data_IF_639248967649
#
_entry.id   IF_639248967649
#
_cell.length_a   1.000
_cell.length_b   1.000
_cell.length_c   1.000
_cell.angle_alpha   90.00
_cell.angle_beta   90.00
_cell.angle_gamma   90.00
#
_symmetry.space_group_name_H-M   'P 1'
#
loop_
_entity.id
_entity.type
_entity.pdbx_description
1 polymer ?
#
# COMPACT_ATOMS: atom_id res chain seq x y z
N UNK A 1 -14.24 18.51 -19.28
CA UNK A 1 -15.59 17.81 -20.68
C UNK A 1 -16.81 17.06 -19.90
N UNK A 2 -17.85 17.48 -20.36
CA UNK A 2 -18.91 17.63 -19.80
C UNK A 2 -19.63 16.10 -20.24
N UNK A 3 -19.12 15.48 -20.52
CA UNK A 3 -19.42 13.99 -21.25
C UNK A 3 -18.37 13.53 -20.24
N UNK A 4 -17.53 13.39 -19.97
CA UNK A 4 -16.98 12.65 -18.60
C UNK A 4 -17.59 12.69 -17.15
N UNK A 5 -18.03 13.90 -16.96
CA UNK A 5 -18.81 14.14 -15.45
C UNK A 5 -19.82 13.57 -15.63
N UNK A 6 -20.93 13.96 -16.71
CA UNK A 6 -21.83 12.97 -16.48
C UNK A 6 -21.34 11.09 -16.99
N UNK A 7 -20.38 10.72 -17.23
CA UNK A 7 -20.34 9.24 -16.99
C UNK A 7 -20.10 8.75 -15.93
N UNK A 8 -19.05 9.98 -14.74
CA UNK A 8 -19.06 9.43 -13.70
C UNK A 8 -20.37 9.38 -13.09
N UNK A 9 -20.87 10.24 -12.93
CA UNK A 9 -22.49 10.58 -11.91
C UNK A 9 -23.52 9.22 -12.63
N UNK A 10 -23.27 8.64 -14.04
CA UNK A 10 -23.97 7.81 -14.42
C UNK A 10 -23.77 6.10 -13.44
N UNK A 11 -22.42 6.08 -13.65
CA UNK A 11 -21.82 5.38 -12.84
C UNK A 11 -21.59 5.01 -11.44
N UNK A 12 -21.74 6.45 -10.72
CA UNK A 12 -22.34 6.38 -9.54
C UNK A 12 -23.79 5.97 -8.88
N UNK A 13 -24.82 5.88 -9.93
CA UNK A 13 -25.90 6.34 -9.74
C UNK A 13 -26.50 4.16 -9.77
N UNK A 14 -25.86 3.58 -11.18
CA UNK A 14 -25.25 2.28 -10.94
C UNK A 14 -25.17 1.25 -9.51
N UNK A 15 -23.72 1.79 -9.75
CA UNK A 15 -23.18 1.24 -8.22
C UNK A 15 -24.42 1.22 -7.01
N UNK A 16 -24.91 2.75 -6.69
CA UNK A 16 -25.67 2.72 -5.69
C UNK A 16 -26.65 2.01 -6.09
N UNK A 17 -27.37 1.77 -7.41
CA UNK A 17 -28.81 0.51 -7.59
C UNK A 17 -28.44 -0.74 -7.39
N UNK A 18 -27.25 -0.56 -7.65
CA UNK A 18 -26.66 -2.27 -7.65
C UNK A 18 -26.09 -2.82 -5.99
N UNK A 19 -25.91 -1.86 -5.22
CA UNK A 19 -25.56 -1.86 -3.76
C UNK A 19 -26.75 -1.82 -3.05
N UNK A 20 -27.81 -1.00 -3.22
CA UNK A 20 -29.80 -1.36 -3.04
C UNK A 20 -29.71 -2.74 -3.27
N UNK A 21 -29.28 -3.15 -4.10
CA UNK A 21 -29.72 -4.57 -4.21
C UNK A 21 -29.33 -5.58 -3.68
N UNK A 22 -27.71 -5.37 -3.03
CA UNK A 22 -27.71 -6.67 -2.25
C UNK A 22 -28.15 -6.52 -0.71
N UNK A 23 -28.64 -7.74 -0.53
CA UNK A 23 -29.52 -7.60 0.76
C UNK A 23 -28.10 -7.36 2.02
N UNK A 24 -28.66 -6.63 2.70
CA UNK A 24 -27.67 -6.09 3.70
C UNK A 24 -27.43 -7.30 4.59
N UNK A 25 -26.25 -8.33 4.11
CA UNK A 25 -25.84 -9.23 4.98
C UNK A 25 -25.82 -9.04 6.59
N UNK A 26 -26.63 -9.49 7.55
CA UNK A 26 -26.72 -9.12 8.85
C UNK A 26 -25.41 -9.31 9.27
N UNK A 27 -24.71 -8.39 10.19
CA UNK A 27 -23.64 -8.85 10.55
C UNK A 27 -23.18 -9.65 11.47
N UNK A 28 -24.00 -10.74 11.55
CA UNK A 28 -23.52 -12.15 11.62
C UNK A 28 -22.72 -12.83 10.58
N UNK A 29 -23.30 -12.70 9.35
CA UNK A 29 -23.15 -13.36 8.02
C UNK A 29 -21.94 -12.75 6.93
N UNK A 30 -21.19 -11.36 8.03
CA UNK A 30 -20.11 -11.12 7.02
C UNK A 30 -18.76 -11.90 7.23
N UNK A 31 -17.72 -11.78 6.10
CA UNK A 31 -17.26 -12.12 6.27
C UNK A 31 -15.89 -12.64 6.85
N UNK A 32 -15.63 -11.03 7.79
CA UNK A 32 -15.35 -10.89 8.99
C UNK A 32 -15.51 -11.47 10.02
N UNK A 33 -16.68 -12.28 10.40
CA UNK A 33 -17.37 -13.13 11.58
C UNK A 33 -16.23 -14.26 11.47
N UNK A 34 -16.36 -14.91 10.02
CA UNK A 34 -15.29 -16.10 10.13
C UNK A 34 -13.95 -16.13 10.44
N UNK A 35 -13.58 -14.64 10.61
CA UNK A 35 -12.02 -14.75 10.39
C UNK A 35 -11.95 -14.11 11.61
N UNK A 36 -12.86 -14.24 12.47
CA UNK A 36 -12.85 -14.05 14.27
C UNK A 36 -12.48 -15.33 14.82
N UNK A 37 -12.89 -16.09 14.55
CA UNK A 37 -13.10 -17.35 15.14
C UNK A 37 -11.46 -17.96 14.24
N UNK A 38 -10.99 -17.79 13.21
CA UNK A 38 -10.02 -18.29 13.02
C UNK A 38 -8.75 -17.38 13.24
N UNK A 39 -8.83 -16.16 13.85
CA UNK A 39 -8.00 -15.42 14.44
C UNK A 39 -7.85 -15.67 16.14
N UNK A 40 -8.97 -16.45 16.76
CA UNK A 40 -9.28 -16.84 17.65
C UNK A 40 -8.55 -17.74 18.30
N UNK A 41 -7.83 -18.75 16.78
CA UNK A 41 -7.65 -20.23 17.50
C UNK A 41 -6.11 -20.09 17.02
N UNK A 42 -5.86 -19.17 16.04
CA UNK A 42 -3.65 -19.42 15.76
C UNK A 42 -3.54 -18.50 17.15
N UNK A 43 -2.11 -19.16 17.37
CA UNK A 43 -1.36 -18.99 18.21
C UNK A 43 -0.95 -17.78 17.76
N UNK A 44 -0.83 -16.84 17.36
CA UNK A 44 0.58 -15.98 17.54
C UNK A 44 1.90 -15.60 18.18
N UNK A 45 2.29 -16.84 17.96
CA UNK A 45 3.96 -17.82 18.87
C UNK A 45 5.07 -16.86 17.62
N UNK A 46 4.63 -16.56 16.78
CA UNK A 46 5.66 -15.76 15.83
C UNK A 46 4.64 -14.57 15.09
N UNK A 47 5.41 -13.00 15.92
CA UNK A 47 5.17 -11.76 15.59
C UNK A 47 5.01 -12.01 13.74
N UNK A 48 4.23 -11.50 13.24
CA UNK A 48 4.11 -11.26 11.61
C UNK A 48 4.88 -10.00 11.02
N UNK A 49 5.48 -10.49 9.84
CA UNK A 49 6.59 -9.50 9.42
C UNK A 49 5.67 -8.32 8.61
N UNK A 50 5.51 -7.03 8.72
CA UNK A 50 4.93 -6.17 8.63
C UNK A 50 5.85 -5.56 6.96
N UNK A 51 5.69 -5.36 6.10
CA UNK A 51 6.39 -4.26 5.50
C UNK A 51 5.48 -3.40 5.17
N UNK A 52 6.38 -2.25 5.02
CA UNK A 52 5.55 -0.96 5.09
C UNK A 52 6.29 -0.84 3.64
N UNK A 53 5.39 0.13 2.66
CA UNK A 53 5.58 0.16 0.98
C UNK A 53 5.78 2.16 1.36
N UNK A 54 6.39 2.73 0.88
CA UNK A 54 6.61 4.39 0.96
C UNK A 54 6.57 4.94 -0.62
N UNK A 55 5.56 5.01 -1.41
CA UNK A 55 6.25 6.11 -2.23
C UNK A 55 6.49 7.13 -2.39
N UNK A 56 7.65 7.66 -2.59
CA UNK A 56 7.90 9.01 -2.55
C UNK A 56 8.55 9.75 -4.06
N UNK A 57 8.02 10.91 -4.24
CA UNK A 57 8.53 11.42 -5.25
C UNK A 57 9.11 13.21 -4.33
N UNK A 58 9.84 13.58 -4.82
CA UNK A 58 10.37 15.14 -3.94
C UNK A 58 9.75 15.42 -2.62
N UNK A 59 10.29 14.26 -1.80
CA UNK A 59 9.80 14.62 -0.19
C UNK A 59 10.91 14.66 0.70
N UNK A 60 11.99 15.28 0.20
CA UNK A 60 12.68 15.62 1.52
C UNK A 60 12.63 16.03 2.22
N UNK A 61 11.58 16.99 2.79
CA UNK A 61 10.83 17.90 3.50
C UNK A 61 10.17 16.53 4.79
N UNK A 62 9.74 15.63 4.28
CA UNK A 62 9.19 14.71 5.10
C UNK A 62 9.49 13.54 5.45
N UNK A 63 10.31 12.62 3.96
CA UNK A 63 10.61 11.42 3.74
C UNK A 63 11.63 10.97 5.34
N UNK A 64 12.12 12.07 6.23
CA UNK A 64 13.56 11.43 7.25
C UNK A 64 12.01 12.09 8.44
N UNK A 65 11.07 12.22 8.84
CA UNK A 65 10.20 12.04 9.84
C UNK A 65 9.30 11.20 9.73
N UNK A 66 8.70 10.82 8.29
CA UNK A 66 8.73 9.25 8.07
C UNK A 66 9.74 8.41 8.91
N UNK A 67 10.77 8.06 8.06
CA UNK A 67 11.91 7.29 8.48
C UNK A 67 12.13 6.75 10.53
N UNK A 68 12.30 8.01 10.55
CA UNK A 68 12.27 8.34 11.99
C UNK A 68 11.53 7.94 13.14
N UNK A 69 10.00 7.92 12.47
CA UNK A 69 8.79 7.27 12.78
C UNK A 69 8.79 5.83 12.69
N UNK A 70 9.12 5.18 11.98
CA UNK A 70 9.33 3.96 11.79
C UNK A 70 10.40 3.28 12.48
N UNK A 71 11.75 3.63 12.55
CA UNK A 71 12.63 3.62 13.59
C UNK A 71 12.65 3.73 14.82
N UNK A 72 11.12 4.37 15.40
CA UNK A 72 10.77 4.25 16.77
C UNK A 72 9.75 3.73 17.21
N UNK A 73 9.41 2.69 16.21
CA UNK A 73 8.12 1.95 16.74
C UNK A 73 8.96 0.83 17.47
N UNK A 74 8.26 0.03 18.25
CA UNK A 74 8.53 -1.14 19.41
C UNK A 74 8.07 -2.25 18.69
N UNK A 75 7.52 -2.32 17.44
CA UNK A 75 7.63 -3.38 16.72
C UNK A 75 8.80 -4.23 15.76
N UNK A 76 9.41 -5.20 16.33
CA UNK A 76 10.90 -5.58 15.19
C UNK A 76 10.87 -6.37 14.25
N UNK A 77 9.81 -6.92 13.38
CA UNK A 77 9.53 -7.38 12.25
C UNK A 77 8.88 -6.45 11.35
N UNK A 78 9.69 -5.59 11.50
CA UNK A 78 9.44 -4.36 9.86
C UNK A 78 10.03 -5.34 8.79
N UNK A 79 9.85 -4.67 7.45
CA UNK A 79 10.62 -4.42 6.70
C UNK A 79 9.98 -3.10 5.72
N UNK A 80 11.29 -2.29 5.28
CA UNK A 80 10.83 -0.81 4.87
C UNK A 80 11.05 -1.43 3.08
N UNK A 81 9.78 -0.53 2.61
CA UNK A 81 10.15 -0.69 0.59
C UNK A 81 9.60 0.54 0.31
N UNK A 82 11.15 1.17 -0.13
CA UNK A 82 11.11 2.70 -0.89
C UNK A 82 10.04 2.32 -2.41
N UNK A 83 9.41 3.06 -2.86
CA UNK A 83 9.41 3.28 -4.36
C UNK A 83 9.83 4.67 -4.32
N UNK A 84 10.60 5.13 -5.11
CA UNK A 84 10.85 6.07 -5.47
C UNK A 84 10.33 6.86 -7.17
N UNK A 85 10.34 7.85 -7.48
CA UNK A 85 9.47 8.23 -8.62
C UNK A 85 10.55 9.06 -9.89
N UNK A 86 11.48 8.90 -9.21
CA UNK A 86 12.53 9.83 -10.44
C UNK A 86 13.04 11.24 -9.19
N UNK A 87 12.96 11.04 -7.81
CA UNK A 87 12.71 12.37 -7.41
C UNK A 87 14.15 13.27 -7.79
N UNK A 88 13.88 14.48 -8.04
CA UNK A 88 15.23 15.05 -8.46
C UNK A 88 15.96 16.25 -7.48
N UNK A 89 15.25 16.20 -5.87
CA UNK A 89 15.53 16.36 -4.66
C UNK A 89 16.18 15.99 -3.57
N UNK A 90 16.79 16.26 -2.67
CA UNK A 90 17.68 15.31 -1.78
C UNK A 90 16.87 14.28 -1.07
N UNK A 91 15.42 13.64 -1.79
CA UNK A 91 15.01 12.64 -1.42
C UNK A 91 15.75 11.42 -0.86
N UNK A 92 16.31 10.87 -2.21
CA UNK A 92 16.81 9.69 -1.88
C UNK A 92 18.46 9.67 -1.51
N UNK A 93 18.88 11.16 -1.14
CA UNK A 93 20.08 11.47 -0.31
C UNK A 93 19.80 11.30 1.26
N UNK A 94 18.56 11.40 1.45
CA UNK A 94 18.02 11.48 2.92
C UNK A 94 17.99 10.03 3.49
N UNK A 95 16.88 9.52 2.22
CA UNK A 95 16.45 8.26 2.04
C UNK A 95 18.23 7.05 2.56
N UNK A 96 18.95 6.88 1.73
CA UNK A 96 20.16 6.43 2.21
C UNK A 96 21.20 6.60 3.49
N UNK A 97 20.25 7.49 4.09
CA UNK A 97 21.16 8.13 5.27
C UNK A 97 20.62 6.96 6.66
N UNK A 98 19.18 6.75 6.14
CA UNK A 98 18.69 5.11 7.17
C UNK A 98 18.85 3.83 6.97
N UNK A 99 19.93 3.56 5.94
CA UNK A 99 20.91 2.68 6.25
C UNK A 99 20.38 0.93 6.49
N UNK A 100 20.50 -0.01 6.96
CA UNK A 100 19.68 -0.73 7.44
C UNK A 100 18.04 -1.04 7.75
N UNK A 101 17.78 0.26 7.72
CA UNK A 101 16.14 0.25 8.11
C UNK A 101 15.23 0.47 7.03
N UNK A 102 16.15 0.49 5.63
CA UNK A 102 15.20 0.70 4.63
C UNK A 102 16.06 -0.69 4.06
N UNK A 103 15.42 -1.77 3.98
CA UNK A 103 15.67 -3.12 3.15
C UNK A 103 15.46 -2.75 1.68
N UNK A 104 14.69 -2.02 1.11
CA UNK A 104 14.66 -1.95 -0.63
C UNK A 104 14.25 -0.81 -1.05
N UNK A 105 14.90 -0.24 -2.20
CA UNK A 105 14.53 1.02 -2.77
C UNK A 105 14.24 0.83 -4.20
N UNK A 106 13.47 1.32 -4.86
CA UNK A 106 13.10 1.17 -6.23
C UNK A 106 13.13 2.13 -6.98
N UNK A 107 13.57 2.56 -8.25
CA UNK A 107 12.93 3.84 -9.11
C UNK A 107 11.87 3.52 -10.18
N UNK A 108 10.57 4.65 -10.42
CA UNK A 108 10.23 4.42 -11.26
C UNK A 108 10.12 5.57 -12.12
N UNK A 109 10.25 5.76 -13.32
CA UNK A 109 10.35 6.97 -14.47
C UNK A 109 8.50 7.43 -14.56
N UNK A 110 8.04 6.65 -15.08
CA UNK A 110 6.59 6.81 -15.20
C UNK A 110 5.58 6.12 -14.38
N UNK A 111 4.80 6.77 -13.52
CA UNK A 111 4.04 6.08 -12.33
C UNK A 111 2.74 6.85 -11.90
N UNK A 112 1.75 6.27 -11.62
CA UNK A 112 0.56 6.83 -10.71
C UNK A 112 0.82 5.96 -9.19
N UNK A 113 0.56 6.37 -8.42
CA UNK A 113 0.92 6.18 -6.61
C UNK A 113 0.17 4.91 -6.58
N UNK A 114 -0.90 4.50 -7.21
CA UNK A 114 -1.34 2.70 -7.08
C UNK A 114 -0.43 1.98 -7.86
N UNK A 115 0.33 2.36 -9.06
CA UNK A 115 1.42 1.73 -9.41
C UNK A 115 2.27 1.19 -8.61
N UNK A 116 2.92 2.23 -7.80
CA UNK A 116 3.82 2.57 -6.93
C UNK A 116 3.64 1.43 -5.72
N UNK A 117 2.54 1.45 -5.45
CA UNK A 117 1.96 0.74 -3.84
C UNK A 117 1.80 -0.72 -4.47
N UNK A 118 1.33 -0.81 -5.19
CA UNK A 118 1.28 -2.51 -6.11
C UNK A 118 2.65 -2.97 -6.27
N UNK A 119 3.61 -2.17 -6.75
CA UNK A 119 4.30 -2.46 -7.00
C UNK A 119 5.42 -3.08 -5.17
N UNK A 120 5.28 -2.29 -4.64
CA UNK A 120 5.67 -2.54 -3.46
C UNK A 120 5.03 -3.64 -2.67
N UNK A 121 4.02 -3.73 -2.85
CA UNK A 121 3.35 -4.81 -2.47
C UNK A 121 3.89 -6.18 -2.80
N UNK A 122 3.97 -6.45 -3.95
CA UNK A 122 4.27 -7.59 -4.86
C UNK A 122 5.71 -8.07 -4.46
N UNK A 123 6.96 -6.92 -4.27
CA UNK A 123 7.72 -6.80 -3.76
C UNK A 123 7.84 -7.08 -2.18
N UNK A 124 7.21 -6.96 -1.62
CA UNK A 124 7.17 -6.88 0.12
C UNK A 124 6.80 -9.05 0.01
N UNK A 125 5.63 -8.92 -0.43
CA UNK A 125 4.98 -10.44 -0.42
C UNK A 125 5.77 -11.58 -1.15
N UNK A 126 6.27 -10.84 -2.38
CA UNK A 126 6.73 -12.06 -3.26
C UNK A 126 8.44 -12.30 -3.99
N UNK A 127 8.99 -10.95 -3.52
CA UNK A 127 10.46 -11.04 -3.27
C UNK A 127 10.45 -10.96 -5.48
N UNK A 128 10.54 -10.16 -5.78
CA UNK A 128 10.50 -9.83 -7.61
C UNK A 128 10.75 -11.08 -8.25
N UNK A 129 9.23 -11.22 -8.79
CA UNK A 129 8.94 -12.01 -10.10
C UNK A 129 8.01 -11.14 -11.15
N UNK A 130 8.50 -10.44 -11.52
CA UNK A 130 8.25 -9.35 -12.51
C UNK A 130 7.08 -10.28 -13.80
N UNK A 131 5.89 -10.55 -13.78
CA UNK A 131 5.10 -10.41 -13.95
C UNK A 131 4.25 -9.55 -14.40
N UNK A 132 4.78 -9.10 -15.65
CA UNK A 132 4.99 -7.85 -16.50
C UNK A 132 2.92 -7.56 -16.54
N UNK A 133 2.16 -7.08 -15.54
CA UNK A 133 0.85 -6.38 -15.69
C UNK A 133 1.22 -5.12 -15.72
N UNK A 134 1.01 -4.12 -16.64
CA UNK A 134 0.82 -3.10 -16.96
C UNK A 134 -0.66 -2.64 -17.28
N UNK A 135 -0.97 -2.60 -16.04
CA UNK A 135 -2.56 -1.80 -16.18
C UNK A 135 -2.79 -0.92 -17.08
N UNK A 136 -3.92 -1.35 -18.18
CA UNK A 136 -4.11 -0.69 -19.18
C UNK A 136 -4.50 0.73 -18.97
#
# INVERSE_FOLDING_TARGET
>A
DKILMNAYAKAGEEIMEQTKKQPNKSKKDAPWEALKERLSSESFEDFPLISIVIPTHNCAHTIGITLESIAAQSYEEVQVIIVDATSNDRTMEIIKTYGDLVDRIYSVTDYHIYEMINRGYFIGAFGWLDFGFRLP
#
